data_IF_053944659591
#
_entry.id   IF_053944659591
#
_cell.length_a   1.000
_cell.length_b   1.000
_cell.length_c   1.000
_cell.angle_alpha   90.00
_cell.angle_beta   90.00
_cell.angle_gamma   90.00
#
_symmetry.space_group_name_H-M   'P 1'
#
loop_
_entity.id
_entity.type
_entity.pdbx_description
1 polymer ?
#
# COMPACT_ATOMS: atom_id res chain seq x y z
N UNK A 1 2.62 -15.42 24.96
CA UNK A 1 0.90 -14.94 24.48
C UNK A 1 0.88 -14.40 23.34
N UNK A 2 0.22 -14.66 22.41
CA UNK A 2 -0.34 -14.22 21.17
C UNK A 2 -1.22 -13.34 21.57
N UNK A 3 -0.71 -11.97 21.29
CA UNK A 3 -1.72 -10.83 21.68
C UNK A 3 -2.90 -11.12 21.25
N UNK A 4 -4.19 -11.14 21.26
CA UNK A 4 -5.66 -11.19 20.56
C UNK A 4 -5.31 -10.00 19.50
N UNK A 5 -5.76 -10.84 18.15
CA UNK A 5 -5.88 -9.67 17.19
C UNK A 5 -6.33 -8.49 17.33
N UNK A 6 -6.10 -7.21 17.62
CA UNK A 6 -7.23 -6.38 17.39
C UNK A 6 -8.46 -6.05 16.29
N UNK A 7 -8.57 -6.88 15.90
CA UNK A 7 -9.46 -6.88 14.47
C UNK A 7 -9.68 -8.15 14.15
N UNK A 8 -10.88 -9.32 14.39
CA UNK A 8 -11.32 -10.59 14.40
C UNK A 8 -11.37 -10.39 12.26
N UNK A 9 -10.86 -11.75 12.37
CA UNK A 9 -10.95 -12.50 10.80
C UNK A 9 -12.21 -12.40 10.71
N UNK A 10 -13.12 -12.74 11.37
CA UNK A 10 -14.59 -12.52 11.13
C UNK A 10 -15.20 -11.04 10.69
N UNK A 11 -14.55 -10.24 11.62
CA UNK A 11 -14.95 -8.66 11.44
C UNK A 11 -15.05 -8.60 10.00
N UNK A 12 -13.12 -8.67 9.59
CA UNK A 12 -12.77 -8.18 7.93
C UNK A 12 -13.50 -9.20 7.16
N UNK A 13 -14.25 -10.39 7.07
CA UNK A 13 -14.80 -11.39 6.42
C UNK A 13 -16.68 -10.05 6.42
N UNK A 14 -16.79 -9.76 7.33
CA UNK A 14 -18.24 -8.87 7.34
C UNK A 14 -17.65 -7.37 6.65
N UNK A 15 -16.96 -7.31 7.02
CA UNK A 15 -16.99 -5.90 6.12
C UNK A 15 -16.35 -5.97 5.00
N UNK A 16 -15.97 -6.80 4.33
CA UNK A 16 -15.61 -7.00 2.92
C UNK A 16 -16.92 -7.26 2.01
N UNK A 17 -18.02 -8.55 3.14
CA UNK A 17 -19.13 -8.56 2.41
C UNK A 17 -20.45 -7.34 2.51
N UNK A 18 -20.15 -6.63 3.21
CA UNK A 18 -20.96 -5.28 3.11
C UNK A 18 -20.82 -4.12 2.09
N UNK A 19 -19.31 -4.27 1.56
CA UNK A 19 -19.03 -3.68 0.36
C UNK A 19 -18.71 -4.21 -0.81
N UNK A 20 -19.02 -5.69 -0.52
CA UNK A 20 -19.10 -6.16 -1.98
C UNK A 20 -18.11 -6.63 -2.66
N UNK A 21 -17.02 -6.61 -1.75
CA UNK A 21 -15.27 -7.32 -2.33
C UNK A 21 -15.22 -8.32 -1.69
N UNK A 22 -13.90 -8.97 -2.67
CA UNK A 22 -13.04 -9.95 -2.01
C UNK A 22 -13.29 -9.93 -0.25
N UNK A 23 -13.08 -11.47 0.33
CA UNK A 23 -12.56 -11.25 1.68
C UNK A 23 -10.98 -11.49 2.01
N UNK A 24 -10.86 -10.26 2.50
CA UNK A 24 -9.62 -9.52 2.75
C UNK A 24 -8.91 -10.51 4.08
N UNK A 25 -9.83 -11.81 4.75
CA UNK A 25 -9.40 -12.26 5.48
C UNK A 25 -8.41 -13.68 5.26
N UNK A 26 -8.68 -13.97 3.70
CA UNK A 26 -7.71 -14.86 3.70
C UNK A 26 -7.62 -14.75 2.12
N UNK A 27 -6.73 -13.53 1.32
CA UNK A 27 -6.18 -13.46 0.17
C UNK A 27 -5.34 -13.99 -0.01
N UNK A 28 -4.99 -14.88 -0.98
CA UNK A 28 -4.11 -15.57 -2.10
C UNK A 28 -3.64 -14.46 -2.88
N UNK A 29 -4.49 -13.25 -3.43
CA UNK A 29 -3.69 -12.36 -4.65
C UNK A 29 -3.74 -11.35 -4.02
N UNK A 30 -2.68 -10.56 -3.83
CA UNK A 30 -2.49 -8.95 -3.47
C UNK A 30 -3.45 -7.83 -3.88
N UNK A 31 -3.35 -7.95 -5.40
CA UNK A 31 -3.78 -7.27 -6.26
C UNK A 31 -4.94 -6.77 -5.81
N UNK A 32 -5.09 -5.33 -5.50
CA UNK A 32 -6.77 -4.85 -5.78
C UNK A 32 -7.84 -4.37 -6.89
N UNK A 33 -8.63 -4.95 -7.23
CA UNK A 33 -9.53 -4.69 -8.17
C UNK A 33 -10.03 -2.89 -8.03
N UNK A 34 -10.32 -2.21 -8.94
CA UNK A 34 -10.76 -1.21 -9.43
C UNK A 34 -12.14 -0.78 -8.77
N UNK A 35 -12.65 -1.46 -8.98
CA UNK A 35 -14.49 -1.26 -8.02
C UNK A 35 -13.79 -2.05 -7.00
N UNK A 36 -13.23 -2.50 -6.00
CA UNK A 36 -12.43 -3.24 -4.69
C UNK A 36 -12.19 -1.86 -4.10
N UNK A 37 -11.36 -1.08 -4.63
CA UNK A 37 -10.65 -0.08 -4.49
C UNK A 37 -11.58 1.16 -4.03
N UNK A 38 -12.83 1.73 -4.99
CA UNK A 38 -13.79 2.14 -5.27
C UNK A 38 -14.71 2.20 -3.85
N UNK A 39 -15.04 0.79 -4.02
CA UNK A 39 -15.78 0.68 -3.33
C UNK A 39 -15.37 0.88 -1.43
N UNK A 40 -14.09 1.09 -1.25
CA UNK A 40 -13.30 1.10 -0.03
C UNK A 40 -13.75 2.94 0.18
N UNK A 41 -12.97 3.03 -0.78
CA UNK A 41 -12.65 4.67 -1.00
C UNK A 41 -14.13 5.57 -0.87
N UNK A 42 -15.47 5.24 -1.19
CA UNK A 42 -16.93 5.60 -1.48
C UNK A 42 -17.03 5.50 0.20
N UNK A 43 -16.72 4.24 0.88
CA UNK A 43 -17.17 4.07 2.18
C UNK A 43 -16.66 4.71 3.56
N UNK A 44 -15.01 5.32 2.60
CA UNK A 44 -14.60 6.61 3.81
C UNK A 44 -15.29 7.44 3.89
N UNK A 45 -15.66 8.05 2.62
CA UNK A 45 -16.24 9.33 2.61
C UNK A 45 -15.48 10.39 2.97
N UNK A 46 -16.32 11.31 2.58
CA UNK A 46 -15.92 12.98 3.20
C UNK A 46 -14.65 13.19 2.23
N UNK A 47 -13.18 14.32 2.65
CA UNK A 47 -12.22 14.76 1.70
C UNK A 47 -11.64 13.15 1.16
N UNK A 48 -12.07 11.76 1.29
CA UNK A 48 -11.49 10.84 0.24
C UNK A 48 -11.91 11.02 -0.89
N UNK A 49 -12.96 11.67 -1.26
CA UNK A 49 -13.86 12.19 -2.99
C UNK A 49 -12.57 12.96 -3.62
N UNK A 50 -12.16 13.42 -2.73
CA UNK A 50 -10.65 14.31 -3.66
C UNK A 50 -9.53 13.62 -4.07
N UNK A 51 -9.02 12.08 -3.27
CA UNK A 51 -7.96 11.11 -3.67
C UNK A 51 -8.17 10.69 -5.25
N UNK A 52 -7.05 10.96 -6.12
CA UNK A 52 -7.10 10.01 -7.12
C UNK A 52 -7.27 8.69 -7.20
N UNK A 53 -8.43 8.41 -7.31
CA UNK A 53 -8.74 6.12 -7.11
C UNK A 53 -7.24 5.27 -7.45
N UNK A 54 -6.45 5.80 -8.54
CA UNK A 54 -5.79 5.22 -8.81
C UNK A 54 -4.51 5.13 -7.56
N UNK A 55 -4.52 6.17 -7.16
CA UNK A 55 -3.40 6.55 -6.27
C UNK A 55 -3.71 5.69 -4.92
N UNK A 56 -5.08 5.94 -4.60
CA UNK A 56 -5.66 4.94 -3.49
C UNK A 56 -5.70 3.42 -3.58
N UNK A 57 -6.03 3.36 -4.72
CA UNK A 57 -5.47 1.40 -5.37
C UNK A 57 -3.93 1.06 -4.81
N UNK A 58 -2.89 1.97 -5.84
CA UNK A 58 -1.57 1.70 -5.51
C UNK A 58 -1.24 1.41 -3.78
N UNK A 59 -1.80 2.45 -2.64
CA UNK A 59 -1.92 2.33 -1.62
C UNK A 59 -2.23 1.06 -1.03
N UNK A 60 -3.34 0.38 -1.18
CA UNK A 60 -4.23 -0.59 -0.86
C UNK A 60 -3.11 -1.63 -1.10
N UNK A 61 -2.62 -1.68 -2.17
CA UNK A 61 -2.06 -3.36 -2.77
C UNK A 61 -0.59 -2.88 -1.49
N UNK A 62 0.04 -1.91 -1.57
CA UNK A 62 1.24 -1.68 -0.55
C UNK A 62 0.56 -2.43 0.65
N UNK A 63 0.04 -1.42 1.56
CA UNK A 63 -0.80 -2.09 2.95
C UNK A 63 -1.59 -3.68 2.73
N UNK A 64 -1.81 -4.00 1.94
CA UNK A 64 -2.07 -5.60 2.18
C UNK A 64 -0.89 -6.20 1.98
N UNK A 65 0.37 -5.72 1.07
CA UNK A 65 1.50 -6.77 1.26
C UNK A 65 1.98 -7.03 2.76
N UNK A 66 2.00 -5.36 3.20
CA UNK A 66 2.76 -5.37 4.49
C UNK A 66 2.06 -6.34 5.75
N UNK A 67 0.62 -5.77 5.89
CA UNK A 67 -0.16 -6.75 6.47
C UNK A 67 -0.16 -8.61 6.82
N UNK A 68 0.16 -8.71 4.91
CA UNK A 68 0.27 -10.46 4.60
C UNK A 68 1.57 -10.60 5.29
N UNK A 69 2.67 -9.65 4.82
CA UNK A 69 4.05 -10.03 4.73
C UNK A 69 4.50 -9.94 6.45
N UNK A 70 4.52 -9.06 6.94
CA UNK A 70 4.42 -9.16 8.39
C UNK A 70 3.38 -8.92 9.50
N UNK A 71 3.16 -10.53 9.61
CA UNK A 71 1.93 -10.83 10.46
C UNK A 71 2.10 -10.10 11.75
N UNK A 72 3.36 -9.92 12.51
CA UNK A 72 3.74 -9.20 13.20
C UNK A 72 3.50 -7.72 13.81
N UNK A 73 3.29 -7.23 12.41
CA UNK A 73 2.72 -5.69 12.41
C UNK A 73 1.42 -5.58 11.77
N UNK A 74 0.78 -6.74 11.55
CA UNK A 74 -0.53 -6.16 10.97
C UNK A 74 -1.74 -5.81 12.06
N UNK A 75 -2.11 -4.60 11.96
CA UNK A 75 -3.22 -4.67 13.50
C UNK A 75 -4.14 -4.07 12.90
N UNK A 76 -4.49 -4.39 11.15
CA UNK A 76 -5.62 -4.48 11.03
C UNK A 76 -6.72 -5.90 10.73
N UNK A 77 -5.58 -6.70 10.28
CA UNK A 77 -6.07 -7.83 10.02
C UNK A 77 -6.47 -8.14 8.30
N UNK A 78 -5.86 -7.10 7.64
CA UNK A 78 -6.82 -6.24 6.45
C UNK A 78 -8.05 -5.85 6.29
N UNK A 79 -7.96 -5.53 7.63
CA UNK A 79 -10.03 -4.77 7.63
C UNK A 79 -10.03 -3.30 6.50
N UNK A 80 -10.96 -3.73 5.38
CA UNK A 80 -10.63 -3.01 4.14
C UNK A 80 -10.77 -1.12 4.62
N UNK A 81 -11.99 -1.25 5.46
CA UNK A 81 -11.98 0.29 6.01
C UNK A 81 -10.93 1.23 6.84
N UNK A 82 -10.13 0.49 7.23
CA UNK A 82 -9.30 0.44 8.25
C UNK A 82 -7.75 0.35 7.45
N UNK A 83 -7.53 -0.10 6.39
CA UNK A 83 -6.39 -0.14 5.73
C UNK A 83 -6.62 0.81 4.43
N UNK A 84 -7.82 1.07 4.39
CA UNK A 84 -7.95 2.37 3.36
C UNK A 84 -7.69 3.36 3.85
N UNK A 85 -8.35 4.13 5.15
CA UNK A 85 -8.07 5.23 6.15
C UNK A 85 -6.26 5.73 6.47
N UNK A 86 -5.67 4.44 6.98
CA UNK A 86 -4.17 4.36 6.42
C UNK A 86 -3.65 5.00 5.45
N UNK A 87 -4.18 4.39 4.55
CA UNK A 87 -3.65 4.89 2.79
C UNK A 87 -4.33 6.36 2.82
N UNK A 88 -5.52 6.71 2.76
CA UNK A 88 -5.76 7.84 3.06
C UNK A 88 -5.18 9.59 3.99
N UNK A 89 -4.08 8.61 5.25
CA UNK A 89 -3.81 9.52 6.13
C UNK A 89 -2.51 9.68 4.98
N UNK A 90 -2.15 8.75 4.21
CA UNK A 90 -0.47 9.25 3.62
C UNK A 90 -0.38 10.14 2.71
N UNK A 91 -1.90 9.64 1.59
CA UNK A 91 -2.20 10.51 0.86
C UNK A 91 -2.71 11.92 0.46
N UNK A 92 -2.83 12.20 2.22
CA UNK A 92 -3.18 13.34 2.89
C UNK A 92 -2.05 14.35 2.88
N UNK A 93 -1.08 13.34 3.28
CA UNK A 93 0.39 14.27 3.53
C UNK A 93 1.43 14.51 2.65
N UNK A 94 0.91 13.81 1.36
CA UNK A 94 1.23 13.70 -0.26
C UNK A 94 1.06 12.73 -1.14
N UNK A 95 0.24 13.31 -2.20
CA UNK A 95 0.15 11.84 -3.50
C UNK A 95 1.02 11.27 -4.28
N UNK A 96 2.30 11.35 -3.79
CA UNK A 96 3.13 11.16 -3.86
C UNK A 96 3.76 9.83 -3.05
N UNK A 97 2.87 9.54 -2.37
CA UNK A 97 3.59 9.18 -0.50
C UNK A 97 3.72 7.42 -0.96
N UNK A 98 3.66 6.89 -1.64
CA UNK A 98 3.77 5.24 -2.53
C UNK A 98 4.52 5.52 -3.13
N UNK A 99 4.79 6.39 -4.50
CA UNK A 99 6.11 6.15 -4.55
C UNK A 99 7.36 6.92 -4.26
N UNK A 100 7.27 7.55 -2.84
CA UNK A 100 8.53 8.20 -2.05
C UNK A 100 8.83 6.86 -1.04
N UNK A 101 7.86 6.06 -0.74
CA UNK A 101 8.31 4.92 0.35
C UNK A 101 8.62 3.30 -0.52
N UNK A 102 8.51 3.40 -1.58
CA UNK A 102 8.90 2.65 -2.77
C UNK A 102 10.19 2.83 -2.59
N UNK A 103 10.99 4.00 -3.03
CA UNK A 103 12.10 4.02 -3.24
C UNK A 103 13.27 4.01 -1.75
N UNK A 104 12.46 4.47 -0.51
CA UNK A 104 12.95 4.32 0.39
C UNK A 104 13.28 2.83 1.11
N UNK A 105 12.43 2.33 0.88
CA UNK A 105 12.49 0.74 0.84
C UNK A 105 13.48 -0.43 0.23
N UNK A 106 13.43 0.02 -0.95
CA UNK A 106 14.36 -0.50 -2.16
C UNK A 106 16.19 0.19 -1.39
N UNK A 107 16.03 1.39 -1.37
CA UNK A 107 17.36 1.88 -0.33
C UNK A 107 17.87 1.50 0.84
N UNK A 108 16.55 0.93 2.04
CA UNK A 108 16.79 0.19 2.74
C UNK A 108 17.66 -1.45 2.14
N UNK A 109 16.92 -2.03 1.26
CA UNK A 109 17.39 -3.22 0.68
C UNK A 109 18.72 -3.40 0.17
N UNK A 110 19.20 -1.99 -0.53
CA UNK A 110 20.14 -2.25 -1.03
C UNK A 110 21.45 -2.11 -0.16
N UNK A 111 21.26 -1.15 1.21
CA UNK A 111 22.10 -1.25 2.46
C UNK A 111 22.30 -2.70 2.85
N UNK A 112 21.51 -3.74 2.63
CA UNK A 112 21.51 -4.61 3.15
C UNK A 112 22.39 -5.83 1.82
N UNK A 113 21.86 -5.57 1.12
CA UNK A 113 22.35 -6.23 0.09
C UNK A 113 24.30 -5.98 0.45
N UNK A 114 24.40 -4.37 0.01
CA UNK A 114 25.88 -3.95 0.37
C UNK A 114 27.07 -4.52 1.47
N UNK A 115 26.25 -4.43 2.50
CA UNK A 115 26.63 -5.57 4.05
C UNK A 115 26.75 -7.05 3.65
N UNK A 116 25.52 -7.65 2.90
CA UNK A 116 26.19 -8.73 2.51
C UNK A 116 27.39 -9.22 1.39
N UNK A 117 27.40 -7.99 0.76
CA UNK A 117 28.57 -8.14 -0.44
C UNK A 117 27.70 -9.34 -1.66
N UNK A 118 26.60 -9.32 -1.59
CA UNK A 118 25.95 -9.33 -2.78
C UNK A 118 25.54 -8.53 -4.07
N UNK A 119 26.80 -8.89 -5.02
CA UNK A 119 27.07 -7.93 -5.95
C UNK A 119 26.15 -8.15 -7.36
N UNK A 120 25.01 -9.24 -7.33
CA UNK A 120 23.91 -9.24 -7.74
C UNK A 120 22.60 -8.61 -7.67
N UNK A 121 22.58 -8.92 -6.26
CA UNK A 121 21.61 -8.19 -5.65
C UNK A 121 21.42 -6.50 -5.36
N UNK A 122 22.82 -6.14 -5.50
CA UNK A 122 23.14 -4.64 -5.61
C UNK A 122 22.78 -4.00 -6.34
N UNK A 123 22.93 -4.67 -7.90
CA UNK A 123 23.12 -4.39 -9.26
C UNK A 123 21.64 -4.18 -9.35
N UNK A 124 20.90 -5.04 -9.23
CA UNK A 124 19.57 -5.45 -9.31
C UNK A 124 18.83 -4.22 -8.92
N UNK A 125 18.71 -4.06 -7.31
CA UNK A 125 18.28 -2.92 -6.87
C UNK A 125 18.66 -1.67 -7.09
N UNK A 126 19.78 -1.15 -7.72
CA UNK A 126 19.73 -0.07 -7.97
C UNK A 126 19.30 0.08 -9.65
N UNK A 127 19.22 -0.81 -10.54
CA UNK A 127 18.79 -0.44 -11.48
C UNK A 127 17.34 -0.48 -10.75
N UNK A 128 16.32 -1.31 -10.13
CA UNK A 128 15.09 -1.07 -9.58
C UNK A 128 14.67 0.77 -8.85
N UNK A 129 16.06 0.97 -8.06
CA UNK A 129 15.65 2.52 -7.61
C UNK A 129 16.06 3.78 -8.82
N UNK A 130 16.96 3.26 -9.62
CA UNK A 130 16.95 4.81 -10.77
C UNK A 130 15.49 4.76 -11.24
N UNK A 131 14.83 3.26 -12.11
CA UNK A 131 13.55 3.30 -12.43
C UNK A 131 12.75 4.19 -11.59
N UNK A 132 12.39 3.62 -10.24
CA UNK A 132 11.66 4.33 -9.13
C UNK A 132 11.04 5.76 -9.33
N UNK A 133 13.14 6.11 -9.45
CA UNK A 133 12.89 7.39 -9.37
C UNK A 133 12.73 8.35 -10.62
N UNK A 134 12.97 7.96 -11.66
CA UNK A 134 12.72 8.03 -12.89
C UNK A 134 10.97 8.11 -12.61
N UNK A 135 10.06 7.34 -12.26
CA UNK A 135 9.05 7.38 -12.44
C UNK A 135 8.09 8.46 -11.29
N UNK A 136 8.84 8.59 -9.97
CA UNK A 136 8.68 9.48 -9.09
C UNK A 136 8.86 11.09 -9.55
N UNK A 137 9.93 10.93 -10.18
CA UNK A 137 10.58 12.57 -11.11
C UNK A 137 9.47 12.94 -12.41
N UNK A 138 8.88 11.85 -12.69
CA UNK A 138 7.62 12.39 -13.67
C UNK A 138 6.58 12.45 -13.11
N UNK A 139 5.76 11.82 -11.94
CA UNK A 139 5.14 12.25 -11.57
C UNK A 139 4.89 13.60 -10.42
N UNK A 140 6.36 13.65 -10.04
CA UNK A 140 6.16 15.40 -9.29
C UNK A 140 6.51 16.48 -11.06
N UNK A 141 6.60 16.02 -11.90
CA UNK A 141 6.39 16.93 -13.52
C UNK A 141 4.92 17.15 -13.31
N UNK A 142 4.27 16.00 -13.41
CA UNK A 142 2.76 15.94 -14.02
C UNK A 142 2.00 16.82 -12.76
N UNK A 143 2.44 16.16 -11.67
CA UNK A 143 2.02 17.06 -10.03
C UNK A 143 2.19 18.82 -10.52
N UNK A 144 3.20 18.96 -10.96
CA UNK A 144 3.55 21.02 -11.39
C UNK A 144 2.98 21.29 -11.81
N UNK A 145 2.90 20.50 -13.28
CA UNK A 145 1.64 20.95 -14.31
C UNK A 145 0.59 20.78 -13.96
N UNK A 146 -0.20 20.62 -12.92
CA UNK A 146 -1.35 20.13 -12.82
C UNK A 146 -1.96 19.18 -13.44
N UNK A 147 -1.66 18.17 -14.23
CA UNK A 147 -2.07 17.37 -15.40
C UNK A 147 -2.54 16.31 -14.87
#
# INVERSE_FOLDING_TARGET
>A
MTSPDLVSKEEVARACKTLGIRNWSALTELEVSVEEARSILDEIDGEARQIVLEHFREGLQVELEHGTRFPDANVTNNHPNLTGKIVLAHLKESLLYYKRIAIAELEGDLLKATKARDADKIRSLYERIVLARLSLNQAEVSFLAGT
#
